data_IF_443787863336
#
_entry.id   IF_443787863336
#
_cell.length_a   1.000
_cell.length_b   1.000
_cell.length_c   1.000
_cell.angle_alpha   90.00
_cell.angle_beta   90.00
_cell.angle_gamma   90.00
#
_symmetry.space_group_name_H-M   'P 1'
#
loop_
_entity.id
_entity.type
_entity.pdbx_description
1 polymer ?
#
# COMPACT_ATOMS: atom_id res chain seq x y z
N UNK A 1 27.31 -0.37 -20.19
CA UNK A 1 26.88 1.27 -19.30
C UNK A 1 26.10 0.79 -18.24
N UNK A 2 27.07 0.68 -17.43
CA UNK A 2 25.96 0.29 -15.81
C UNK A 2 24.53 1.42 -15.37
N UNK A 3 23.81 0.44 -15.67
CA UNK A 3 22.53 1.32 -15.56
C UNK A 3 22.10 1.72 -13.85
N UNK A 4 22.36 3.39 -13.42
CA UNK A 4 22.03 3.51 -12.38
C UNK A 4 20.74 3.11 -12.13
N UNK A 5 20.27 2.17 -11.57
CA UNK A 5 19.24 1.79 -10.89
C UNK A 5 18.45 2.80 -9.90
N UNK A 6 17.51 3.86 -10.38
CA UNK A 6 17.16 4.95 -9.94
C UNK A 6 16.33 4.74 -8.48
N UNK A 7 16.87 4.32 -7.16
CA UNK A 7 16.32 4.26 -6.18
C UNK A 7 15.01 5.27 -5.34
N UNK A 8 14.61 5.21 -6.47
CA UNK A 8 13.33 6.31 -5.92
C UNK A 8 12.30 4.60 -5.67
N UNK A 9 12.13 4.53 -5.10
CA UNK A 9 11.59 2.95 -4.50
C UNK A 9 10.10 2.81 -4.92
N UNK A 10 10.50 2.28 -5.90
CA UNK A 10 9.13 1.73 -6.96
C UNK A 10 8.26 1.18 -6.37
N UNK A 11 7.38 1.81 -6.07
CA UNK A 11 5.92 1.39 -5.33
C UNK A 11 5.25 0.91 -6.04
N UNK A 12 4.91 -0.74 -5.75
CA UNK A 12 4.60 -1.63 -5.88
C UNK A 12 3.28 -1.59 -7.16
N UNK A 13 3.00 -1.54 -8.37
CA UNK A 13 2.33 -1.15 -9.38
C UNK A 13 0.99 -1.53 -8.57
N UNK A 14 0.50 -2.53 -7.99
CA UNK A 14 -0.59 -2.76 -7.19
C UNK A 14 -0.91 -1.90 -6.05
N UNK A 15 -0.04 -1.41 -5.58
CA UNK A 15 -0.13 -0.50 -4.31
C UNK A 15 -1.28 0.52 -3.95
N UNK A 16 -1.40 1.24 -5.07
CA UNK A 16 -2.88 2.62 -5.71
C UNK A 16 -3.85 1.26 -5.58
N UNK A 17 -4.26 0.09 -6.35
CA UNK A 17 -5.11 -0.29 -6.71
C UNK A 17 -5.78 -1.12 -5.11
N UNK A 18 -5.12 -1.43 -4.58
CA UNK A 18 -5.14 -2.27 -3.30
C UNK A 18 -5.61 -1.09 -1.89
N UNK A 19 -4.97 -0.10 -1.95
CA UNK A 19 -5.07 1.03 -1.15
C UNK A 19 -6.84 1.70 -1.78
N UNK A 20 -7.03 1.71 -2.77
CA UNK A 20 -8.69 2.13 -3.14
C UNK A 20 -9.27 0.75 -2.87
N UNK A 21 -9.33 0.17 -2.47
CA UNK A 21 -10.42 -1.42 -2.50
C UNK A 21 -10.29 -1.70 -0.96
N UNK A 22 -9.49 -1.21 -0.56
CA UNK A 22 -9.52 -1.54 0.88
C UNK A 22 -9.87 -0.51 1.54
N UNK A 23 -10.16 0.95 1.07
CA UNK A 23 -10.78 2.32 1.57
C UNK A 23 -12.31 2.37 1.16
N UNK A 24 -12.48 1.22 -0.41
CA UNK A 24 -13.90 1.09 -0.74
C UNK A 24 -14.71 0.55 0.16
N UNK A 25 -13.65 -0.91 0.96
CA UNK A 25 -14.34 -1.70 1.65
C UNK A 25 -14.43 -3.26 0.94
N UNK A 26 -14.56 -3.31 -0.37
CA UNK A 26 -14.41 -3.83 -1.17
C UNK A 26 -13.28 -5.09 -0.72
N UNK A 27 -11.93 -4.86 -0.52
CA UNK A 27 -11.25 -5.56 -0.33
C UNK A 27 -10.75 -5.63 1.21
N UNK A 28 -10.48 -6.80 1.80
CA UNK A 28 -10.09 -6.75 3.26
C UNK A 28 -8.78 -6.11 3.29
N UNK A 29 -8.28 -5.47 4.69
CA UNK A 29 -7.26 -5.02 5.00
C UNK A 29 -5.94 -6.37 5.60
N UNK A 30 -6.20 -7.44 5.18
CA UNK A 30 -5.90 -8.95 5.09
C UNK A 30 -5.21 -9.23 4.32
N UNK A 31 -3.52 -9.97 4.28
CA UNK A 31 -3.02 -10.68 3.40
C UNK A 31 -3.45 -11.39 2.52
N UNK A 32 -4.33 -12.69 3.10
CA UNK A 32 -4.58 -13.44 2.51
C UNK A 32 -5.74 -12.92 1.82
N UNK A 33 -6.68 -12.10 2.23
CA UNK A 33 -7.53 -11.79 1.01
C UNK A 33 -6.87 -10.92 -0.27
N UNK A 34 -5.26 -9.96 -0.51
CA UNK A 34 -4.76 -8.98 -0.86
C UNK A 34 -4.44 -10.38 -1.94
N UNK A 35 -3.56 -11.50 -1.78
CA UNK A 35 -2.90 -12.52 -1.97
C UNK A 35 -3.87 -13.23 -3.21
N UNK A 36 -5.13 -13.44 -2.63
CA UNK A 36 -6.43 -14.23 -3.17
C UNK A 36 -7.32 -13.21 -4.36
N UNK A 37 -7.24 -11.95 -4.17
CA UNK A 37 -7.69 -10.64 -5.37
C UNK A 37 -6.37 -10.52 -6.38
N UNK A 38 -5.24 -10.31 -6.10
CA UNK A 38 -4.18 -10.17 -6.98
C UNK A 38 -3.67 -11.07 -7.60
N UNK A 39 -3.91 -12.62 -6.91
CA UNK A 39 -3.26 -13.85 -7.61
C UNK A 39 -1.81 -13.75 -7.10
N UNK A 40 -1.65 -12.75 -6.24
CA UNK A 40 0.14 -12.26 -5.70
C UNK A 40 0.69 -13.45 -4.49
N UNK A 41 2.18 -13.76 -4.57
CA UNK A 41 3.06 -14.25 -3.40
C UNK A 41 3.19 -13.92 -2.29
N UNK A 42 2.86 -14.23 -1.13
CA UNK A 42 2.50 -13.59 0.64
C UNK A 42 3.57 -12.64 0.93
N UNK A 43 4.66 -12.53 0.47
CA UNK A 43 5.91 -11.58 0.34
C UNK A 43 5.53 -10.14 -0.01
N UNK A 44 4.90 -10.35 -1.41
CA UNK A 44 4.45 -9.45 -2.22
C UNK A 44 3.33 -8.50 -1.60
N UNK A 45 2.58 -9.12 -1.20
CA UNK A 45 1.24 -8.79 -0.76
C UNK A 45 1.57 -8.28 0.57
N UNK A 46 2.26 -8.49 1.51
CA UNK A 46 2.89 -8.05 2.93
C UNK A 46 3.11 -6.75 2.64
N UNK A 47 4.20 -6.80 1.94
CA UNK A 47 5.13 -5.12 1.58
C UNK A 47 4.27 -4.07 1.15
N UNK A 48 3.26 -4.72 0.19
CA UNK A 48 2.12 -3.73 -0.52
C UNK A 48 1.12 -3.21 0.98
N UNK A 49 1.03 -4.03 2.07
CA UNK A 49 -0.09 -3.65 3.26
C UNK A 49 0.65 -2.83 4.12
N UNK A 50 2.00 -3.20 4.25
CA UNK A 50 3.05 -2.44 5.28
C UNK A 50 2.87 -1.11 4.61
N UNK A 51 3.28 -0.93 3.05
CA UNK A 51 3.16 0.40 2.66
C UNK A 51 1.59 0.81 2.96
N UNK A 52 0.62 0.39 2.84
CA UNK A 52 -0.46 1.02 2.64
C UNK A 52 -0.81 1.46 4.46
N UNK A 53 -0.52 0.72 4.84
CA UNK A 53 -0.77 1.26 6.65
C UNK A 53 0.53 2.11 6.73
N UNK A 54 1.57 2.03 6.91
CA UNK A 54 2.62 3.22 6.46
C UNK A 54 2.22 4.82 6.46
N UNK A 55 1.53 4.82 5.32
CA UNK A 55 0.63 5.77 4.45
C UNK A 55 -0.59 6.33 4.93
N UNK A 56 -1.32 5.26 5.72
CA UNK A 56 -2.67 5.49 6.67
C UNK A 56 -2.45 6.29 7.35
N UNK A 57 -1.29 5.90 8.51
CA UNK A 57 -0.86 6.17 9.40
C UNK A 57 -0.21 7.82 9.37
N UNK A 58 -0.07 8.34 8.55
CA UNK A 58 0.25 9.51 7.72
C UNK A 58 -0.73 10.36 7.76
N UNK A 59 -1.85 10.23 7.33
CA UNK A 59 -3.10 10.53 7.02
C UNK A 59 -4.17 10.77 8.54
N UNK A 60 -3.69 10.13 9.44
CA UNK A 60 -4.36 10.33 10.71
C UNK A 60 -3.73 11.36 11.84
N UNK A 61 -2.00 11.35 10.98
CA UNK A 61 -1.47 12.37 11.76
C UNK A 61 -1.18 13.91 11.23
N UNK A 62 -2.04 14.03 9.65
CA UNK A 62 -2.53 15.01 9.19
C UNK A 62 -3.09 15.80 9.10
N UNK A 63 -4.27 15.39 9.88
CA UNK A 63 -5.75 15.76 9.93
C UNK A 63 -6.20 16.04 11.63
N UNK A 64 -4.66 16.17 12.55
CA UNK A 64 -5.05 16.39 13.74
C UNK A 64 -4.39 18.04 14.09
N UNK A 65 -4.11 18.42 12.77
CA UNK A 65 -4.10 20.24 12.86
C UNK A 65 -4.90 20.43 12.01
N UNK A 66 -6.45 20.56 12.13
CA UNK A 66 -7.27 21.71 11.80
C UNK A 66 -8.20 21.46 12.51
N UNK A 67 -7.96 22.64 13.52
CA UNK A 67 -9.03 22.87 14.72
C UNK A 67 -8.31 24.94 13.72
N UNK A 68 -9.52 25.26 13.36
CA UNK A 68 -10.30 26.62 13.70
C UNK A 68 -11.30 26.60 12.91
#
# INVERSE_FOLDING_TARGET
>A
MPTKLNKEALVDPLYYPTQSLIVSGELKNDIKAVQHHFRIGYSRASRILEHVKYNHSFIEQGCINVIF
#
